data_IF_290027218362
#
_entry.id   IF_290027218362
#
_cell.length_a   1.000
_cell.length_b   1.000
_cell.length_c   1.000
_cell.angle_alpha   90.00
_cell.angle_beta   90.00
_cell.angle_gamma   90.00
#
_symmetry.space_group_name_H-M   'P 1'
#
loop_
_entity.id
_entity.type
_entity.pdbx_description
1 polymer ?
#
# COMPACT_ATOMS: atom_id res chain seq x y z
N UNK A 1 11.51 -38.99 -3.52
CA UNK A 1 12.74 -39.18 -4.02
C UNK A 1 12.17 -37.94 -5.57
N UNK A 2 12.39 -36.90 -5.58
CA UNK A 2 11.57 -36.48 -6.76
C UNK A 2 12.17 -36.70 -7.92
N UNK A 3 11.62 -37.32 -9.53
CA UNK A 3 12.38 -37.65 -10.82
C UNK A 3 13.23 -36.55 -11.44
N UNK A 4 13.98 -37.14 -12.27
CA UNK A 4 14.93 -36.07 -12.94
C UNK A 4 13.74 -35.15 -13.82
N UNK A 5 13.07 -35.81 -14.64
CA UNK A 5 12.16 -35.20 -15.11
C UNK A 5 11.40 -33.73 -14.25
N UNK A 6 10.68 -33.75 -13.60
CA UNK A 6 9.96 -33.04 -12.78
C UNK A 6 11.15 -31.86 -12.85
N UNK A 7 11.93 -32.01 -12.12
CA UNK A 7 12.53 -30.84 -12.11
C UNK A 7 13.18 -30.54 -13.55
N UNK A 8 13.23 -30.61 -14.95
CA UNK A 8 13.14 -30.49 -15.99
C UNK A 8 12.10 -29.80 -16.66
N UNK A 9 10.50 -30.29 -15.96
CA UNK A 9 9.32 -29.44 -16.02
C UNK A 9 9.47 -28.14 -15.68
N UNK A 10 10.07 -28.23 -14.40
CA UNK A 10 10.01 -27.00 -13.66
C UNK A 10 11.18 -26.01 -14.63
N UNK A 11 12.27 -26.32 -14.77
CA UNK A 11 13.40 -25.50 -15.60
C UNK A 11 12.42 -24.51 -16.77
N UNK A 12 12.07 -25.69 -17.18
CA UNK A 12 11.12 -25.51 -18.59
C UNK A 12 10.36 -24.17 -18.61
N UNK A 13 9.33 -24.37 -17.65
CA UNK A 13 8.31 -23.17 -17.11
C UNK A 13 8.86 -22.07 -16.78
N UNK A 14 9.66 -22.38 -15.83
CA UNK A 14 10.70 -21.18 -15.16
C UNK A 14 11.52 -20.13 -16.38
N UNK A 15 11.90 -21.18 -17.74
CA UNK A 15 12.68 -20.47 -19.14
C UNK A 15 12.12 -19.74 -19.74
N UNK A 16 10.30 -20.57 -19.88
CA UNK A 16 9.15 -20.22 -20.68
C UNK A 16 8.83 -18.79 -19.76
N UNK A 17 8.15 -18.43 -18.86
CA UNK A 17 7.16 -18.05 -18.22
C UNK A 17 7.59 -17.60 -16.84
N UNK A 18 8.83 -17.82 -16.66
CA UNK A 18 9.59 -17.11 -15.73
C UNK A 18 8.93 -17.55 -13.84
N UNK A 19 8.07 -18.39 -14.00
CA UNK A 19 7.60 -18.35 -12.91
C UNK A 19 9.01 -19.28 -11.71
N UNK A 20 8.87 -18.89 -10.68
CA UNK A 20 9.73 -19.39 -9.87
C UNK A 20 8.50 -20.45 -8.85
N UNK A 21 8.83 -21.75 -8.77
CA UNK A 21 7.93 -22.82 -8.84
C UNK A 21 8.28 -23.18 -6.99
N UNK A 22 7.53 -22.28 -6.19
CA UNK A 22 8.80 -22.32 -4.73
C UNK A 22 7.04 -22.10 -3.69
N UNK A 23 6.71 -22.85 -2.58
CA UNK A 23 6.09 -22.10 -1.99
C UNK A 23 4.58 -22.95 -1.99
N UNK A 24 3.37 -21.89 -1.84
CA UNK A 24 2.48 -22.44 -2.46
C UNK A 24 2.33 -22.86 -4.07
N UNK A 25 2.95 -22.36 -4.95
CA UNK A 25 3.19 -22.43 -6.54
C UNK A 25 3.77 -24.08 -6.24
N UNK A 26 4.39 -24.13 -5.51
CA UNK A 26 5.10 -25.79 -6.06
C UNK A 26 4.22 -26.69 -5.31
N UNK A 27 3.34 -26.69 -4.22
CA UNK A 27 2.20 -27.60 -4.08
C UNK A 27 1.08 -27.61 -5.49
N UNK A 28 0.98 -26.45 -6.27
CA UNK A 28 0.27 -26.22 -7.02
C UNK A 28 0.37 -26.59 -8.12
N UNK A 29 2.19 -26.69 -8.26
CA UNK A 29 2.83 -27.61 -9.22
C UNK A 29 2.73 -28.88 -9.21
N UNK A 30 2.33 -29.56 -8.18
CA UNK A 30 2.57 -31.16 -7.82
C UNK A 30 0.86 -31.02 -8.08
N UNK A 31 0.08 -30.65 -7.69
CA UNK A 31 -1.67 -31.21 -7.61
C UNK A 31 -1.70 -30.82 -9.75
N UNK A 32 -1.20 -29.50 -10.34
CA UNK A 32 -1.72 -30.25 -12.21
C UNK A 32 -0.41 -31.35 -12.42
N UNK A 33 1.07 -31.01 -12.10
CA UNK A 33 1.54 -32.68 -12.56
C UNK A 33 0.78 -34.00 -12.41
N UNK A 34 0.24 -34.27 -11.51
CA UNK A 34 -0.53 -35.19 -11.07
C UNK A 34 -1.66 -35.44 -11.92
N UNK A 35 -3.22 -34.25 -12.38
CA UNK A 35 -3.87 -33.99 -12.84
C UNK A 35 -3.42 -34.79 -14.45
N UNK A 36 -1.70 -34.00 -14.53
CA UNK A 36 -1.43 -33.93 -16.29
C UNK A 36 -1.14 -36.15 -16.70
N UNK A 37 -0.14 -36.11 -15.50
CA UNK A 37 -0.09 -37.93 -15.24
C UNK A 37 -1.58 -38.83 -14.96
N UNK A 38 -2.56 -38.62 -15.08
CA UNK A 38 -3.61 -39.02 -15.20
C UNK A 38 -4.20 -39.43 -16.75
N UNK A 39 -3.60 -38.57 -17.37
CA UNK A 39 -3.17 -38.69 -19.28
C UNK A 39 -2.43 -38.76 -19.64
N UNK A 40 -1.11 -38.73 -19.04
CA UNK A 40 -0.06 -39.22 -20.45
C UNK A 40 1.01 -40.03 -19.04
N UNK A 41 0.57 -40.14 -18.41
CA UNK A 41 1.09 -41.85 -17.74
C UNK A 41 2.52 -41.70 -17.46
N UNK A 42 3.58 -40.77 -17.52
CA UNK A 42 4.56 -40.75 -17.40
C UNK A 42 5.20 -39.23 -17.39
N UNK A 43 6.44 -38.50 -16.18
CA UNK A 43 6.75 -37.60 -16.21
C UNK A 43 7.62 -36.90 -17.76
N UNK A 44 8.40 -37.92 -17.95
CA UNK A 44 8.91 -37.81 -19.17
C UNK A 44 8.00 -37.54 -20.22
N UNK A 45 7.04 -38.14 -20.96
CA UNK A 45 5.83 -37.78 -21.62
C UNK A 45 5.42 -36.85 -21.47
N UNK A 46 5.24 -36.05 -19.96
CA UNK A 46 5.09 -34.96 -19.88
C UNK A 46 6.06 -33.83 -20.69
N UNK A 47 7.07 -33.42 -19.91
CA UNK A 47 8.25 -32.82 -20.17
C UNK A 47 8.30 -32.45 -21.95
N UNK A 48 8.39 -34.24 -22.61
CA UNK A 48 8.70 -33.96 -24.33
C UNK A 48 7.52 -33.69 -24.60
N UNK A 49 6.37 -33.62 -24.69
CA UNK A 49 5.09 -32.59 -24.82
C UNK A 49 5.03 -31.51 -24.47
N UNK A 50 5.35 -31.00 -23.27
CA UNK A 50 6.14 -29.99 -23.09
C UNK A 50 6.77 -28.41 -23.76
N UNK A 51 7.92 -29.58 -24.03
CA UNK A 51 8.63 -29.16 -25.00
C UNK A 51 8.83 -28.66 -26.62
N UNK A 52 8.12 -29.79 -26.94
CA UNK A 52 7.75 -29.75 -28.40
C UNK A 52 6.42 -28.96 -28.77
N UNK A 53 5.28 -29.06 -27.93
CA UNK A 53 3.91 -28.16 -28.20
C UNK A 53 4.06 -26.80 -27.32
N UNK A 54 3.82 -25.42 -28.24
CA UNK A 54 3.82 -24.32 -27.26
C UNK A 54 2.05 -24.71 -26.74
N UNK A 55 1.19 -25.35 -27.65
CA UNK A 55 -0.50 -25.05 -27.11
C UNK A 55 -0.35 -25.71 -25.74
N UNK A 56 0.63 -27.03 -25.66
CA UNK A 56 0.35 -28.04 -24.42
C UNK A 56 1.39 -27.53 -23.63
N UNK A 57 2.50 -26.65 -23.45
CA UNK A 57 2.65 -25.73 -22.95
C UNK A 57 2.18 -24.57 -22.02
N UNK A 58 1.58 -23.59 -23.12
CA UNK A 58 0.40 -22.42 -22.20
C UNK A 58 -0.88 -23.54 -21.36
N UNK A 59 -1.48 -24.58 -22.18
CA UNK A 59 -1.98 -25.48 -21.36
C UNK A 59 -1.98 -26.00 -19.84
N UNK A 60 -0.64 -26.10 -20.00
CA UNK A 60 -0.15 -27.06 -18.31
C UNK A 60 0.14 -25.73 -17.93
N UNK A 61 0.92 -24.25 -18.16
CA UNK A 61 0.76 -22.67 -17.28
C UNK A 61 -1.04 -22.61 -16.85
N UNK A 62 -1.49 -22.84 -17.49
CA UNK A 62 -3.21 -21.86 -16.91
C UNK A 62 -3.92 -22.85 -16.29
N UNK A 63 -3.44 -24.17 -16.06
CA UNK A 63 -3.50 -25.00 -14.88
C UNK A 63 -2.72 -24.77 -13.98
N UNK A 64 -1.95 -24.66 -13.52
CA UNK A 64 -0.88 -24.00 -12.56
C UNK A 64 -0.94 -22.31 -12.43
N UNK A 65 -1.16 -21.59 -12.90
CA UNK A 65 -1.27 -19.99 -12.70
C UNK A 65 -2.58 -19.44 -11.24
N UNK A 66 -1.73 -19.07 -10.27
CA UNK A 66 -2.48 -18.72 -9.48
C UNK A 66 -3.49 -17.28 -10.18
N UNK A 67 -4.72 -17.36 -10.01
CA UNK A 67 -5.25 -16.14 -11.02
C UNK A 67 -6.32 -15.33 -10.00
N UNK A 68 -5.80 -15.11 -8.52
CA UNK A 68 -6.61 -14.42 -8.05
C UNK A 68 -6.81 -12.87 -8.19
N UNK A 69 -8.00 -12.18 -8.80
CA UNK A 69 -7.66 -11.16 -9.05
C UNK A 69 -9.36 -10.80 -8.49
N UNK A 70 -9.72 -9.20 -8.50
CA UNK A 70 -10.90 -8.56 -8.37
C UNK A 70 -10.93 -7.10 -8.54
N UNK A 71 -12.16 -6.62 -8.68
CA UNK A 71 -12.25 -4.86 -8.98
C UNK A 71 -11.80 -4.25 -7.78
N UNK A 72 -10.89 -2.92 -8.14
CA UNK A 72 -10.55 -1.95 -6.99
C UNK A 72 -9.43 -2.65 -6.50
N UNK A 73 -8.88 -4.13 -6.62
CA UNK A 73 -7.51 -4.55 -5.86
C UNK A 73 -6.69 -3.50 -5.61
N UNK A 74 -6.22 -3.05 -4.69
CA UNK A 74 -5.62 -1.64 -4.15
C UNK A 74 -5.67 -0.17 -4.52
N UNK A 75 -7.42 0.25 -4.74
CA UNK A 75 -7.75 0.90 -5.10
C UNK A 75 -7.00 2.53 -5.12
N UNK A 76 -5.81 2.36 -4.41
CA UNK A 76 -5.24 3.99 -4.80
C UNK A 76 -4.48 3.62 -5.98
N UNK A 77 -3.96 2.57 -6.16
CA UNK A 77 -3.19 2.75 -7.70
C UNK A 77 -3.79 2.61 -8.72
N UNK A 78 -4.80 3.12 -8.44
CA UNK A 78 -5.84 3.86 -10.00
C UNK A 78 -6.10 5.52 -9.77
N UNK A 79 -6.15 5.74 -8.74
CA UNK A 79 -5.87 7.17 -8.34
C UNK A 79 -4.73 8.16 -9.57
N UNK A 80 -4.21 7.52 -9.99
CA UNK A 80 -3.19 7.95 -10.83
C UNK A 80 -4.00 7.84 -12.15
N UNK A 81 -4.36 7.27 -12.40
CA UNK A 81 -4.77 7.50 -14.06
C UNK A 81 -5.42 8.99 -14.65
N UNK A 82 -6.16 9.28 -13.35
CA UNK A 82 -6.71 10.73 -14.12
C UNK A 82 -5.43 11.59 -13.98
N UNK A 83 -4.52 12.20 -13.27
CA UNK A 83 -3.49 12.73 -13.48
C UNK A 83 -2.57 12.60 -14.68
N UNK A 84 -2.16 11.53 -14.97
CA UNK A 84 -1.62 10.74 -16.13
C UNK A 84 -2.09 11.07 -17.21
N UNK A 85 -3.35 10.92 -17.29
CA UNK A 85 -4.28 11.26 -18.40
C UNK A 85 -4.24 12.91 -18.75
N UNK A 86 -4.56 13.58 -18.19
CA UNK A 86 -4.18 14.91 -17.80
C UNK A 86 -2.68 15.25 -18.55
N UNK A 87 -1.60 14.58 -17.91
CA UNK A 87 -0.67 14.88 -18.13
C UNK A 87 -0.23 14.23 -20.02
N UNK A 88 -0.85 13.33 -20.33
CA UNK A 88 -0.44 12.39 -21.63
C UNK A 88 -1.67 13.55 -22.99
N UNK A 89 -2.55 14.64 -22.10
CA UNK A 89 -3.27 14.97 -22.84
C UNK A 89 -3.58 15.68 -24.36
N UNK A 90 -1.72 15.40 -25.19
CA UNK A 90 -1.49 16.06 -26.37
C UNK A 90 -1.61 15.11 -26.93
N UNK A 91 -1.55 13.80 -26.34
CA UNK A 91 -1.52 12.37 -27.15
C UNK A 91 -3.03 12.10 -28.22
N UNK A 92 -3.11 12.31 -29.18
CA UNK A 92 -4.16 11.84 -30.09
C UNK A 92 -4.97 10.61 -29.78
N UNK A 93 -4.29 9.53 -29.45
CA UNK A 93 -4.63 8.03 -28.64
C UNK A 93 -3.97 7.58 -27.15
N UNK A 94 -4.06 7.10 -26.23
CA UNK A 94 -3.60 6.89 -24.86
C UNK A 94 -3.56 5.28 -25.08
N UNK A 95 -2.38 4.45 -25.63
CA UNK A 95 -2.45 2.97 -25.36
C UNK A 95 -2.24 2.44 -23.95
N UNK A 96 -2.90 1.99 -23.28
CA UNK A 96 -2.36 1.17 -21.89
C UNK A 96 -2.50 -0.27 -21.96
N UNK A 97 -1.64 -0.92 -21.40
CA UNK A 97 -1.76 -2.15 -21.08
C UNK A 97 -1.76 -2.43 -19.90
N UNK A 98 -2.81 -3.68 -19.13
CA UNK A 98 -2.52 -4.65 -18.15
C UNK A 98 -1.98 -5.68 -18.43
N UNK A 99 -1.10 -5.87 -17.67
CA UNK A 99 0.17 -7.38 -17.85
C UNK A 99 -0.55 -8.29 -16.89
N UNK A 100 -1.04 -9.73 -17.20
CA UNK A 100 -1.56 -10.69 -16.36
C UNK A 100 -2.73 -10.30 -15.53
N UNK A 101 -3.41 -10.23 -16.49
CA UNK A 101 -4.61 -9.23 -15.99
C UNK A 101 -6.22 -10.27 -15.66
N UNK A 102 -5.47 -11.66 -15.70
CA UNK A 102 -6.04 -12.80 -15.30
C UNK A 102 -7.75 -12.41 -15.92
N UNK A 103 -9.21 -12.59 -14.74
CA UNK A 103 -10.44 -12.53 -15.02
C UNK A 103 -10.70 -11.44 -15.30
N UNK A 104 -9.94 -10.19 -16.10
CA UNK A 104 -10.31 -8.83 -16.34
C UNK A 104 -10.55 -8.21 -15.74
N UNK A 105 -10.68 -8.34 -14.23
CA UNK A 105 -11.34 -7.20 -13.47
C UNK A 105 -9.81 -6.24 -13.08
N UNK A 106 -8.78 -6.12 -13.36
CA UNK A 106 -8.12 -4.87 -13.36
C UNK A 106 -8.29 -3.65 -14.92
N UNK A 107 -8.49 -4.70 -16.02
CA UNK A 107 -8.67 -3.61 -17.19
C UNK A 107 -10.00 -2.90 -17.34
N UNK A 108 -10.95 -3.90 -16.81
CA UNK A 108 -12.53 -3.17 -16.65
C UNK A 108 -12.43 -2.02 -15.30
N UNK A 109 -11.38 -2.12 -14.17
CA UNK A 109 -11.63 -1.07 -12.94
C UNK A 109 -10.73 0.40 -13.68
N UNK A 110 -9.69 -0.01 -14.72
CA UNK A 110 -9.59 1.14 -15.52
C UNK A 110 -10.57 1.52 -16.57
N UNK A 111 -10.90 1.08 -16.93
CA UNK A 111 -12.44 1.19 -18.36
C UNK A 111 -13.07 2.73 -17.15
N UNK A 112 -13.41 2.09 -16.30
CA UNK A 112 -14.57 2.49 -15.04
C UNK A 112 -13.90 3.49 -14.16
N UNK A 113 -13.23 3.30 -14.09
CA UNK A 113 -12.20 4.77 -13.69
C UNK A 113 -12.23 5.72 -14.54
N UNK A 114 -11.96 5.59 -15.85
CA UNK A 114 -11.59 6.53 -16.96
C UNK A 114 -13.36 7.21 -17.20
N UNK A 115 -14.09 6.51 -17.25
CA UNK A 115 -15.77 6.55 -17.33
C UNK A 115 -15.89 7.72 -16.12
N UNK A 116 -15.57 7.32 -14.84
CA UNK A 116 -16.04 7.98 -14.01
C UNK A 116 -15.46 9.40 -13.56
N UNK A 117 -13.67 9.70 -13.64
CA UNK A 117 -13.10 10.60 -13.59
C UNK A 117 -12.61 11.16 -14.85
N UNK A 118 -12.78 10.59 -15.87
CA UNK A 118 -12.58 11.24 -17.18
C UNK A 118 -13.33 11.23 -18.60
N UNK A 119 -14.72 10.93 -18.76
CA UNK A 119 -15.61 10.79 -19.29
C UNK A 119 -15.32 10.95 -21.25
N UNK A 120 -14.83 12.13 -20.98
CA UNK A 120 -14.23 12.33 -22.42
C UNK A 120 -12.89 11.91 -22.98
N UNK A 121 -12.62 11.46 -22.49
CA UNK A 121 -11.17 10.21 -23.08
C UNK A 121 -11.67 9.29 -23.23
N UNK A 122 -12.81 8.72 -23.50
CA UNK A 122 -13.61 7.50 -23.64
C UNK A 122 -12.96 6.90 -24.84
N UNK A 123 -13.06 7.85 -25.88
CA UNK A 123 -12.80 7.29 -27.38
C UNK A 123 -11.44 7.40 -27.90
N UNK A 124 -10.94 8.42 -26.97
CA UNK A 124 -8.92 8.39 -26.76
C UNK A 124 -8.51 6.89 -26.43
N UNK A 125 -8.97 6.06 -25.39
CA UNK A 125 -8.04 5.31 -24.62
C UNK A 125 -8.28 4.12 -25.81
N UNK A 126 -7.12 2.98 -25.30
CA UNK A 126 -7.85 1.65 -26.33
C UNK A 126 -6.48 1.10 -24.80
N UNK A 127 -7.32 -0.29 -24.23
CA UNK A 127 -6.97 -1.23 -22.94
C UNK A 127 -6.91 -2.13 -23.65
N UNK A 128 -5.76 -2.76 -23.59
CA UNK A 128 -5.06 -4.30 -23.84
C UNK A 128 -5.06 -4.82 -22.31
N UNK A 129 -6.05 -6.27 -22.05
CA UNK A 129 -5.85 -6.79 -21.37
C UNK A 129 -4.91 -8.11 -21.23
N UNK A 130 -3.92 -8.64 -21.16
CA UNK A 130 -3.19 -9.85 -21.57
C UNK A 130 -2.75 -10.82 -20.69
N UNK A 131 -2.82 -11.90 -20.69
CA UNK A 131 -2.86 -13.35 -19.93
C UNK A 131 -2.15 -14.34 -20.52
N UNK A 132 -1.14 -15.09 -19.58
CA UNK A 132 -0.61 -16.52 -20.49
C UNK A 132 -1.60 -17.60 -19.83
N UNK A 133 -3.13 -17.46 -19.85
CA UNK A 133 -4.34 -18.17 -19.65
C UNK A 133 -4.98 -18.12 -20.26
N UNK A 134 -5.79 -18.65 -21.60
CA UNK A 134 -6.61 -18.24 -22.74
C UNK A 134 -8.13 -18.72 -21.83
N UNK A 135 -7.97 -19.37 -20.82
CA UNK A 135 -9.00 -20.08 -19.89
C UNK A 135 -9.34 -19.11 -19.39
N UNK A 136 -8.96 -18.15 -18.60
CA UNK A 136 -9.26 -16.68 -17.46
C UNK A 136 -9.41 -16.05 -18.22
N UNK A 137 -8.72 -15.71 -19.62
CA UNK A 137 -9.04 -14.95 -20.45
C UNK A 137 -10.36 -14.88 -21.49
N UNK A 138 -11.00 -16.41 -21.05
CA UNK A 138 -11.89 -16.06 -21.63
C UNK A 138 -13.66 -15.92 -20.79
N UNK A 139 -13.10 -16.02 -19.82
CA UNK A 139 -13.92 -15.74 -18.27
C UNK A 139 -14.22 -13.93 -18.30
N UNK A 140 -12.79 -13.47 -18.35
CA UNK A 140 -12.59 -11.68 -18.57
C UNK A 140 -13.77 -11.81 -19.67
N UNK A 141 -13.62 -11.73 -20.70
CA UNK A 141 -14.81 -11.67 -22.31
C UNK A 141 -16.05 -11.77 -21.60
N UNK A 142 -16.69 -13.27 -20.98
CA UNK A 142 -17.60 -13.04 -20.48
C UNK A 142 -17.97 -12.04 -19.54
N UNK A 143 -17.37 -11.39 -18.67
CA UNK A 143 -17.73 -10.25 -18.01
C UNK A 143 -19.09 -10.81 -16.82
N UNK A 144 -18.45 -11.92 -16.47
CA UNK A 144 -19.49 -12.22 -15.40
C UNK A 144 -18.79 -12.70 -14.00
N UNK A 145 -19.19 -11.82 -12.87
CA UNK A 145 -18.71 -12.09 -11.37
C UNK A 145 -19.52 -12.27 -10.44
N UNK A 146 -18.96 -12.73 -9.60
CA UNK A 146 -19.75 -13.38 -8.54
C UNK A 146 -19.41 -12.13 -7.17
N UNK A 147 -19.91 -12.00 -6.44
CA UNK A 147 -20.44 -10.92 -5.39
C UNK A 147 -18.41 -10.48 -4.94
N UNK A 148 -18.02 -11.78 -5.01
CA UNK A 148 -16.69 -11.83 -4.09
C UNK A 148 -15.63 -10.82 -5.35
N UNK A 149 -16.13 -11.03 -6.53
CA UNK A 149 -15.13 -10.10 -7.13
C UNK A 149 -14.76 -8.64 -6.96
N UNK A 150 -16.73 -7.99 -6.42
CA UNK A 150 -16.80 -6.68 -6.64
C UNK A 150 -16.86 -6.09 -4.97
N UNK A 151 -16.03 -7.04 -4.10
CA UNK A 151 -16.29 -6.57 -2.63
C UNK A 151 -15.43 -5.40 -1.87
N UNK A 152 -14.42 -4.87 -2.82
CA UNK A 152 -13.85 -3.70 -2.85
C UNK A 152 -14.52 -2.37 -4.27
N UNK A 153 -15.84 -2.60 -4.41
CA UNK A 153 -16.22 -1.73 -5.50
C UNK A 153 -17.33 -0.81 -4.68
N UNK A 154 -17.28 0.23 -4.88
CA UNK A 154 -18.79 0.89 -4.53
C UNK A 154 -19.79 0.85 -4.94
N UNK A 155 -21.06 0.25 -3.86
CA UNK A 155 -21.88 -0.28 -4.08
C UNK A 155 -23.06 1.02 -5.41
N UNK A 156 -22.83 2.11 -5.44
CA UNK A 156 -23.04 2.95 -6.53
C UNK A 156 -22.36 2.39 -8.24
N UNK A 157 -21.04 2.06 -7.88
CA UNK A 157 -20.44 2.04 -9.26
C UNK A 157 -20.67 0.40 -9.48
N UNK A 158 -21.16 -0.42 -8.80
CA UNK A 158 -21.82 -2.10 -8.82
C UNK A 158 -23.17 -1.45 -9.63
N UNK A 159 -24.02 -0.68 -9.36
CA UNK A 159 -25.37 -0.23 -9.81
C UNK A 159 -25.42 0.14 -11.05
N UNK A 160 -24.31 1.28 -11.33
CA UNK A 160 -23.80 2.03 -12.60
C UNK A 160 -23.34 1.27 -13.89
N UNK A 161 -22.61 0.02 -13.66
CA UNK A 161 -21.90 -0.59 -14.21
C UNK A 161 -22.12 -2.15 -14.49
N UNK A 162 -22.84 -2.53 -13.33
CA UNK A 162 -23.49 -4.24 -13.79
C UNK A 162 -24.80 -4.08 -13.68
N UNK A 163 -24.79 -5.19 -14.22
CA UNK A 163 -26.79 -5.57 -14.35
C UNK A 163 -26.67 -7.02 -13.48
N UNK A 164 -27.40 -7.19 -12.00
CA UNK A 164 -27.67 -7.82 -11.22
C UNK A 164 -28.67 -9.01 -12.14
N UNK A 165 -28.00 -10.28 -12.36
CA UNK A 165 -28.57 -11.53 -12.39
C UNK A 165 -29.31 -11.99 -11.44
N UNK A 166 -28.97 -12.39 -10.28
CA UNK A 166 -29.20 -13.07 -8.85
C UNK A 166 -28.40 -12.03 -7.69
N UNK A 167 -28.36 -12.45 -6.71
CA UNK A 167 -27.65 -12.20 -5.25
C UNK A 167 -26.31 -12.30 -5.25
N UNK A 168 -25.79 -13.62 -6.15
CA UNK A 168 -24.38 -13.95 -5.97
C UNK A 168 -23.86 -13.45 -7.11
N UNK A 169 -24.32 -13.25 -8.30
CA UNK A 169 -23.91 -12.91 -9.66
C UNK A 169 -24.19 -11.69 -10.39
N UNK A 170 -23.08 -10.92 -11.17
CA UNK A 170 -23.25 -9.91 -11.57
C UNK A 170 -22.70 -9.75 -12.99
N UNK A 171 -23.03 -9.11 -14.21
CA UNK A 171 -22.39 -9.00 -15.36
C UNK A 171 -22.63 -7.42 -15.71
N UNK A 172 -20.85 -7.51 -16.22
CA UNK A 172 -20.67 -6.00 -16.55
C UNK A 172 -21.85 -5.68 -17.80
N UNK A 173 -21.62 -4.03 -17.76
CA UNK A 173 -22.21 -4.15 -19.21
C UNK A 173 -21.63 -3.93 -20.09
N UNK A 174 -22.43 -3.47 -21.20
CA UNK A 174 -21.33 -3.97 -22.54
C UNK A 174 -21.16 -2.29 -22.78
N UNK A 175 -20.78 -1.63 -22.84
CA UNK A 175 -20.50 -0.55 -22.99
C UNK A 175 -19.39 -0.43 -21.93
N UNK A 176 -19.24 -0.76 -21.23
CA UNK A 176 -17.65 -0.80 -20.42
C UNK A 176 -16.75 -2.16 -21.37
N UNK A 177 -17.25 -3.20 -21.11
CA UNK A 177 -16.59 -4.11 -22.39
C UNK A 177 -16.14 -3.98 -22.97
N UNK A 178 -16.77 -3.47 -24.11
CA UNK A 178 -16.64 -2.71 -25.44
C UNK A 178 -15.26 -1.83 -25.17
N UNK A 179 -14.71 -1.25 -23.95
CA UNK A 179 -13.46 -0.27 -23.92
C UNK A 179 -12.32 -0.99 -23.88
N UNK A 180 -12.12 -2.52 -23.66
CA UNK A 180 -11.24 -3.59 -23.61
C UNK A 180 -11.30 -4.64 -24.37
N UNK A 181 -10.20 -4.68 -25.04
CA UNK A 181 -9.40 -5.97 -26.47
C UNK A 181 -8.78 -6.63 -24.61
N UNK A 182 -8.52 -8.20 -25.09
CA UNK A 182 -7.83 -9.09 -24.76
C UNK A 182 -7.10 -10.27 -25.40
N UNK A 183 -5.86 -10.39 -24.99
CA UNK A 183 -4.99 -10.95 -26.26
C UNK A 183 -4.32 -12.52 -24.84
N UNK A 184 -4.47 -13.29 -25.46
CA UNK A 184 -3.74 -14.40 -25.12
C UNK A 184 -2.08 -14.52 -25.24
N UNK A 185 -1.36 -13.53 -24.49
CA UNK A 185 0.45 -13.41 -24.41
C UNK A 185 1.16 -13.91 -23.34
N UNK A 186 2.62 -13.65 -23.54
CA UNK A 186 3.21 -14.13 -22.70
C UNK A 186 4.11 -12.82 -22.61
N UNK A 187 4.50 -12.43 -21.39
CA UNK A 187 5.01 -11.02 -21.09
C UNK A 187 6.52 -10.86 -22.18
N UNK A 188 7.05 -12.11 -22.00
CA UNK A 188 8.47 -12.55 -22.85
C UNK A 188 8.72 -12.35 -24.20
N UNK A 189 7.42 -12.49 -24.70
CA UNK A 189 7.00 -12.50 -26.53
C UNK A 189 6.11 -11.31 -26.87
N UNK A 190 6.18 -10.49 -26.27
CA UNK A 190 5.20 -8.85 -26.75
C UNK A 190 5.88 -8.39 -27.66
N UNK A 191 5.47 -8.24 -29.07
CA UNK A 191 5.74 -7.04 -29.88
C UNK A 191 6.57 -6.13 -29.08
N UNK A 192 7.49 -5.48 -29.50
CA UNK A 192 7.82 -4.19 -29.37
C UNK A 192 7.14 -2.88 -29.84
N UNK A 193 6.46 -2.18 -28.91
CA UNK A 193 5.35 -1.40 -29.20
C UNK A 193 5.24 -0.22 -28.28
N UNK A 194 4.36 0.91 -28.30
CA UNK A 194 4.20 2.38 -27.68
C UNK A 194 3.25 2.07 -26.57
N UNK A 195 2.92 1.47 -25.44
CA UNK A 195 2.15 2.04 -24.42
C UNK A 195 2.60 2.72 -23.68
N UNK A 196 1.20 3.88 -23.15
CA UNK A 196 1.81 5.31 -22.51
C UNK A 196 1.53 4.85 -21.23
N UNK A 197 0.62 3.69 -20.71
CA UNK A 197 -0.10 3.41 -19.44
C UNK A 197 0.46 1.69 -18.86
N UNK A 198 1.66 1.54 -18.08
CA UNK A 198 1.62 -0.27 -18.40
C UNK A 198 1.50 -0.66 -17.22
N UNK A 199 0.04 -1.17 -17.08
CA UNK A 199 -0.11 -1.62 -15.34
C UNK A 199 1.06 -3.36 -15.57
N UNK A 200 1.43 -3.71 -14.54
CA UNK A 200 2.03 -5.31 -13.98
C UNK A 200 2.11 -5.51 -12.74
N UNK A 201 0.65 -6.09 -11.95
CA UNK A 201 0.63 -5.74 -10.60
C UNK A 201 0.20 -7.53 -10.31
N UNK A 202 0.87 -7.50 -9.36
CA UNK A 202 0.68 -8.56 -8.76
C UNK A 202 1.20 -10.21 -9.59
N UNK A 203 2.44 -9.74 -10.27
CA UNK A 203 2.99 -10.82 -11.24
C UNK A 203 4.30 -11.26 -10.94
N UNK A 204 5.17 -9.83 -10.23
CA UNK A 204 6.49 -10.32 -10.48
C UNK A 204 6.86 -10.64 -9.25
N UNK A 205 5.81 -11.11 -8.02
CA UNK A 205 6.25 -11.55 -6.91
C UNK A 205 6.31 -13.63 -7.28
N UNK A 206 5.97 -13.95 -8.81
CA UNK A 206 5.65 -15.41 -9.14
C UNK A 206 7.29 -15.55 -9.43
N UNK A 207 8.20 -14.57 -10.31
CA UNK A 207 9.15 -14.69 -10.93
C UNK A 207 10.25 -14.70 -10.08
N UNK A 208 11.73 -15.29 -10.33
CA UNK A 208 12.87 -15.59 -9.94
C UNK A 208 13.43 -13.96 -9.89
N UNK A 209 14.47 -13.81 -9.50
CA UNK A 209 15.10 -12.27 -9.32
C UNK A 209 16.17 -12.16 -10.68
N UNK A 210 16.27 -13.36 -11.42
CA UNK A 210 17.51 -12.92 -13.48
C UNK A 210 16.11 -12.83 -14.32
N UNK A 211 14.97 -13.35 -13.71
CA UNK A 211 13.70 -13.56 -14.67
C UNK A 211 12.70 -12.08 -14.45
N UNK A 212 12.53 -11.83 -13.20
CA UNK A 212 12.07 -10.65 -13.16
C UNK A 212 13.17 -9.21 -13.90
N UNK A 213 14.34 -9.28 -13.52
CA UNK A 213 15.13 -8.24 -14.27
C UNK A 213 14.46 -8.48 -15.84
N UNK A 214 14.90 -9.75 -16.37
CA UNK A 214 14.20 -9.69 -17.88
C UNK A 214 13.11 -9.29 -18.08
N UNK A 215 11.87 -9.71 -17.48
CA UNK A 215 10.41 -8.84 -17.45
C UNK A 215 10.56 -7.55 -17.09
N UNK A 216 11.80 -6.82 -16.41
CA UNK A 216 11.47 -5.24 -16.34
C UNK A 216 12.32 -4.56 -17.62
N UNK A 217 13.01 -4.93 -18.16
CA UNK A 217 13.69 -4.73 -19.13
C UNK A 217 12.74 -4.96 -20.54
N UNK A 218 12.02 -5.87 -20.40
CA UNK A 218 10.73 -6.05 -21.75
C UNK A 218 9.68 -5.09 -21.13
N UNK A 219 9.18 -4.31 -20.23
CA UNK A 219 8.40 -3.32 -20.17
C UNK A 219 9.09 -2.23 -20.39
N UNK A 220 10.40 -2.33 -20.18
CA UNK A 220 11.07 -0.99 -20.73
C UNK A 220 11.29 -0.85 -22.08
N UNK A 221 11.02 -1.96 -23.07
CA UNK A 221 10.76 -2.14 -24.48
C UNK A 221 9.80 -1.18 -25.05
N UNK A 222 8.94 -1.75 -24.09
CA UNK A 222 7.35 -1.89 -24.68
C UNK A 222 6.74 -0.30 -24.05
N UNK A 223 7.36 0.31 -23.65
CA UNK A 223 7.09 1.15 -23.01
C UNK A 223 7.35 2.70 -23.34
N UNK A 224 6.66 3.54 -24.38
CA UNK A 224 6.96 4.82 -24.63
C UNK A 224 7.73 5.55 -24.04
N UNK A 225 8.60 6.81 -24.57
CA UNK A 225 9.26 7.61 -23.86
C UNK A 225 8.85 8.14 -22.64
N UNK A 226 6.99 8.61 -22.65
CA UNK A 226 6.65 9.70 -21.76
C UNK A 226 5.93 8.21 -20.83
N UNK A 227 6.27 6.97 -20.91
CA UNK A 227 5.35 6.33 -20.29
C UNK A 227 4.98 6.09 -18.42
N UNK A 228 4.26 5.91 -18.40
CA UNK A 228 3.63 5.81 -17.07
C UNK A 228 4.07 4.13 -16.60
N UNK A 229 4.58 3.65 -15.90
CA UNK A 229 4.32 2.03 -15.53
C UNK A 229 4.11 1.63 -13.75
N UNK A 230 2.77 1.21 -13.73
CA UNK A 230 2.65 0.47 -12.14
C UNK A 230 2.52 -0.52 -11.83
N UNK A 231 2.95 -0.78 -11.31
CA UNK A 231 3.71 -1.83 -10.58
C UNK A 231 2.38 -2.18 -9.27
N UNK A 232 2.07 -3.35 -8.92
CA UNK A 232 1.80 -3.91 -7.46
C UNK A 232 2.77 -3.69 -6.55
N UNK A 233 2.11 -3.27 -5.27
CA UNK A 233 2.92 -3.15 -4.57
C UNK A 233 4.08 -3.75 -3.74
N UNK A 234 3.21 -5.44 -3.76
CA UNK A 234 4.39 -6.39 -3.68
C UNK A 234 5.50 -6.18 -4.73
N UNK A 235 4.94 -5.92 -5.51
CA UNK A 235 6.35 -6.02 -7.08
C UNK A 235 7.33 -5.24 -6.56
N UNK A 236 7.29 -3.88 -6.43
CA UNK A 236 7.97 -2.85 -6.05
C UNK A 236 9.08 -3.15 -5.62
N UNK A 237 8.81 -4.23 -4.71
CA UNK A 237 10.50 -4.24 -3.73
C UNK A 237 11.47 -5.43 -4.60
N UNK A 238 10.76 -5.77 -5.52
CA UNK A 238 11.49 -7.04 -6.41
C UNK A 238 12.32 -5.99 -7.57
N UNK A 239 11.91 -4.84 -8.18
CA UNK A 239 12.95 -3.98 -9.15
C UNK A 239 13.66 -3.48 -8.82
N UNK A 240 14.69 -3.93 -10.02
CA UNK A 240 16.16 -3.30 -9.71
C UNK A 240 15.86 -2.10 -9.77
N UNK A 241 16.49 -1.42 -8.95
CA UNK A 241 16.87 -0.14 -8.82
C UNK A 241 17.11 1.43 -9.74
N UNK A 242 18.10 0.32 -10.77
CA UNK A 242 18.61 1.15 -11.97
C UNK A 242 17.54 1.14 -13.48
N UNK A 243 16.84 0.78 -13.64
CA UNK A 243 16.08 0.16 -14.51
C UNK A 243 15.02 1.63 -14.78
N UNK A 244 14.50 2.00 -14.00
CA UNK A 244 13.19 3.08 -13.82
C UNK A 244 13.80 4.07 -12.62
N UNK A 245 13.27 5.38 -13.14
CA UNK A 245 12.93 6.31 -12.00
C UNK A 245 11.98 6.03 -11.48
N UNK A 246 11.69 6.50 -10.31
CA UNK A 246 10.52 6.80 -9.23
C UNK A 246 10.33 7.90 -9.23
N UNK A 247 8.80 8.11 -9.49
CA UNK A 247 8.00 9.10 -8.97
C UNK A 247 7.25 8.73 -8.42
N UNK A 248 5.95 9.99 -7.21
CA UNK A 248 4.94 9.66 -6.68
C UNK A 248 4.08 10.62 -7.23
N UNK A 249 2.87 10.15 -7.59
CA UNK A 249 1.50 10.81 -8.07
C UNK A 249 0.25 10.33 -6.85
N UNK A 250 -0.04 11.72 -6.15
CA UNK A 250 -1.16 11.10 -5.12
C UNK A 250 -0.94 10.10 -4.11
N UNK A 251 0.52 10.07 -3.58
CA UNK A 251 0.86 9.17 -2.72
C UNK A 251 0.78 7.54 -2.91
N UNK A 252 1.02 7.23 -4.38
CA UNK A 252 1.43 5.86 -5.48
C UNK A 252 2.64 6.16 -5.89
N UNK A 253 3.57 5.12 -5.83
CA UNK A 253 5.02 5.06 -6.29
C UNK A 253 4.48 4.61 -7.71
N UNK A 254 4.99 5.21 -8.76
CA UNK A 254 4.91 5.50 -10.25
C UNK A 254 6.86 5.06 -10.95
N UNK A 255 6.71 4.62 -11.86
CA UNK A 255 7.92 3.92 -12.68
C UNK A 255 7.77 4.79 -13.82
N UNK A 256 8.91 5.60 -14.26
CA UNK A 256 9.19 5.80 -15.83
C UNK A 256 10.73 5.99 -15.98
N UNK A 257 10.70 5.78 -17.76
CA UNK A 257 11.60 5.51 -17.94
C UNK A 257 12.91 6.28 -17.18
N UNK A 258 14.36 6.30 -17.15
CA UNK A 258 15.13 7.27 -16.95
C UNK A 258 15.09 8.49 -17.25
N UNK A 259 15.38 8.66 -18.23
CA UNK A 259 15.61 9.93 -19.09
C UNK A 259 14.17 10.30 -19.33
N UNK A 260 13.06 10.33 -19.10
CA UNK A 260 11.48 10.72 -19.22
C UNK A 260 12.17 12.11 -18.49
N UNK A 261 11.08 13.10 -18.77
CA UNK A 261 11.04 14.39 -18.31
C UNK A 261 10.76 14.34 -16.96
N UNK A 262 11.03 14.77 -15.55
CA UNK A 262 10.68 15.09 -14.12
C UNK A 262 9.07 16.17 -14.19
N UNK A 263 7.49 14.94 -13.83
CA UNK A 263 6.66 15.98 -13.39
C UNK A 263 7.07 16.95 -12.02
N UNK A 264 7.10 18.20 -12.29
CA UNK A 264 6.72 19.24 -11.51
C UNK A 264 5.76 19.39 -11.01
N UNK A 265 5.53 18.85 -9.81
CA UNK A 265 4.17 18.59 -9.09
C UNK A 265 5.05 19.62 -7.48
N UNK A 266 4.85 20.60 -7.34
CA UNK A 266 4.90 21.35 -5.99
C UNK A 266 4.10 20.54 -4.70
N UNK A 267 4.41 20.77 -4.13
CA UNK A 267 3.76 20.44 -3.04
C UNK A 267 4.96 20.96 -2.02
N UNK A 268 4.82 22.13 -1.34
CA UNK A 268 5.51 22.61 -0.07
C UNK A 268 4.75 22.00 1.32
N UNK A 269 5.11 21.69 2.47
CA UNK A 269 4.32 21.33 3.33
C UNK A 269 5.38 22.56 4.45
N UNK A 270 4.74 23.71 4.94
CA UNK A 270 4.78 24.39 5.52
C UNK A 270 3.65 23.32 7.28
N UNK A 271 4.49 23.17 7.63
CA UNK A 271 4.23 23.34 9.65
C UNK A 271 2.65 22.46 9.97
N UNK A 272 2.88 21.18 10.63
CA UNK A 272 1.71 20.11 10.87
C UNK A 272 1.63 20.32 12.72
N UNK A 273 0.39 20.42 13.46
CA UNK A 273 0.08 20.67 14.75
C UNK A 273 0.56 19.45 15.14
N UNK A 274 1.27 19.50 16.20
CA UNK A 274 1.69 18.11 16.94
C UNK A 274 0.59 17.19 18.00
N UNK A 275 0.43 16.11 17.32
CA UNK A 275 -0.45 15.69 18.02
C UNK A 275 -0.32 14.06 18.81
N UNK A 276 -0.77 13.84 19.70
CA UNK A 276 -0.50 12.40 20.40
C UNK A 276 -1.13 11.89 21.81
N UNK A 277 -1.42 10.48 22.02
CA UNK A 277 -2.20 9.87 22.59
C UNK A 277 -1.84 9.30 24.09
N UNK A 278 -1.62 10.65 24.68
CA UNK A 278 -1.32 10.47 26.16
C UNK A 278 -2.61 11.33 26.63
N UNK A 279 -3.16 9.96 27.53
CA UNK A 279 -4.40 10.80 28.39
C UNK A 279 -4.39 11.33 29.46
N UNK A 280 -5.19 12.71 28.83
CA UNK A 280 -5.14 13.94 29.94
C UNK A 280 -6.56 12.86 30.71
N UNK A 281 -6.37 12.74 32.16
CA UNK A 281 -7.41 12.53 33.32
C UNK A 281 -8.03 13.90 33.66
N UNK A 282 -8.94 13.82 33.92
CA UNK A 282 -10.11 15.02 34.89
C UNK A 282 -9.82 14.25 36.03
N UNK A 283 -10.10 15.33 37.24
CA UNK A 283 -9.32 15.23 38.65
C UNK A 283 -10.00 14.13 38.95
N UNK A 284 -10.06 13.09 40.50
CA UNK A 284 -10.90 12.43 40.94
C UNK A 284 -10.19 13.08 42.39
N UNK A 285 -11.19 13.31 43.50
CA UNK A 285 -11.11 14.12 44.52
C UNK A 285 -10.01 12.74 45.77
N UNK A 286 -9.05 13.17 45.39
CA UNK A 286 -7.32 13.06 46.02
C UNK A 286 -6.95 13.48 47.00
N UNK A 287 -6.70 13.14 48.21
CA UNK A 287 -6.13 13.79 49.34
C UNK A 287 -4.82 13.66 49.02
N UNK A 288 -3.80 13.74 48.19
CA UNK A 288 -2.33 13.53 47.78
C UNK A 288 -2.18 15.05 47.35
N UNK A 289 -0.79 15.87 47.87
CA UNK A 289 -0.39 16.84 47.00
C UNK A 289 0.22 16.91 46.37
N UNK A 290 0.74 15.52 45.60
CA UNK A 290 1.23 15.24 44.09
C UNK A 290 0.16 14.86 43.27
N UNK A 291 -0.86 15.01 43.60
CA UNK A 291 -2.07 14.77 42.59
C UNK A 291 -2.47 16.09 42.56
N UNK A 292 -2.52 16.90 43.23
CA UNK A 292 -3.19 18.52 42.92
C UNK A 292 -2.23 18.88 41.97
N UNK A 293 -0.72 18.58 42.19
CA UNK A 293 0.29 19.41 41.38
C UNK A 293 -0.10 18.99 39.84
N UNK A 294 -0.26 17.46 39.63
CA UNK A 294 -0.31 16.98 38.68
C UNK A 294 -1.66 17.61 37.73
N UNK A 295 -2.87 17.72 38.38
CA UNK A 295 -3.60 17.63 37.76
C UNK A 295 -3.89 19.46 37.67
N UNK A 296 -2.92 20.34 38.26
CA UNK A 296 -2.83 21.81 37.47
C UNK A 296 -1.92 21.80 36.67
N UNK A 297 -1.41 20.47 36.35
CA UNK A 297 -0.19 20.48 35.01
C UNK A 297 -0.78 20.26 33.92
N UNK A 298 -1.91 19.43 34.29
CA UNK A 298 -2.47 18.84 33.14
C UNK A 298 -3.44 19.98 32.33
N UNK A 299 -4.03 20.62 33.13
CA UNK A 299 -5.13 21.81 33.31
C UNK A 299 -4.79 22.76 31.98
N UNK A 300 -2.80 23.05 32.90
CA UNK A 300 -2.13 24.00 31.80
C UNK A 300 -2.07 23.56 30.26
N UNK A 301 -1.31 22.61 30.14
CA UNK A 301 -1.04 21.80 28.84
C UNK A 301 -2.78 21.81 28.07
N UNK A 302 -4.31 21.79 29.02
CA UNK A 302 -5.10 21.73 28.17
C UNK A 302 -5.38 23.06 27.12
N UNK A 303 -4.60 24.20 27.81
CA UNK A 303 -4.96 25.92 27.45
C UNK A 303 -3.71 25.92 26.55
N UNK A 304 -3.27 24.96 26.00
CA UNK A 304 -1.74 25.46 25.03
C UNK A 304 -0.68 26.27 26.23
N UNK A 305 -0.65 26.38 27.09
CA UNK A 305 0.47 26.80 28.73
C UNK A 305 1.64 25.64 28.63
N UNK A 306 2.61 25.08 27.85
CA UNK A 306 3.07 24.10 28.39
C UNK A 306 4.51 24.77 28.70
N UNK A 307 5.11 26.11 28.82
CA UNK A 307 6.02 26.54 29.94
C UNK A 307 5.49 26.61 31.15
N UNK A 308 4.44 26.76 31.60
CA UNK A 308 3.44 26.60 32.64
C UNK A 308 3.11 25.39 33.76
N UNK A 309 2.55 24.50 32.78
CA UNK A 309 2.46 22.86 32.80
C UNK A 309 4.20 22.55 33.17
N UNK A 310 5.19 22.81 32.53
CA UNK A 310 6.88 21.63 33.07
C UNK A 310 6.74 22.50 34.63
N UNK A 311 6.67 23.65 34.81
CA UNK A 311 6.92 24.12 36.75
C UNK A 311 6.13 23.30 36.97
N UNK A 312 4.68 22.49 37.40
CA UNK A 312 4.32 21.81 37.79
C UNK A 312 4.54 19.89 37.86
N UNK A 313 5.17 19.86 36.65
CA UNK A 313 5.71 18.86 36.25
C UNK A 313 7.11 18.74 37.32
N UNK A 314 7.90 19.69 36.79
CA UNK A 314 9.27 19.50 37.41
C UNK A 314 8.95 19.66 38.96
N UNK A 315 7.93 20.39 39.49
CA UNK A 315 7.95 20.33 40.96
C UNK A 315 7.94 18.47 41.58
N UNK A 316 6.60 17.94 40.98
CA UNK A 316 6.72 16.31 41.49
C UNK A 316 8.22 15.19 40.78
N UNK A 317 8.38 15.69 40.01
CA UNK A 317 9.81 15.07 39.92
C UNK A 317 11.22 15.60 40.63
N UNK A 318 10.79 16.61 40.74
CA UNK A 318 12.20 16.92 41.60
C UNK A 318 12.24 16.97 43.46
N UNK A 319 10.85 17.31 43.62
CA UNK A 319 11.08 17.50 45.21
C UNK A 319 9.95 16.60 45.82
N UNK A 320 8.93 16.01 45.23
CA UNK A 320 7.73 14.90 45.83
C UNK A 320 8.21 13.46 45.07
N UNK A 321 8.30 13.14 43.71
CA UNK A 321 8.32 11.45 43.61
C UNK A 321 9.70 12.05 42.42
N UNK A 322 10.41 11.96 42.69
CA UNK A 322 11.87 11.10 41.46
C UNK A 322 11.04 10.21 40.63
N UNK A 323 10.45 9.37 41.13
CA UNK A 323 10.14 8.32 40.14
C UNK A 323 9.14 8.52 39.55
N UNK A 324 8.15 8.85 39.64
CA UNK A 324 6.89 9.42 38.94
C UNK A 324 6.65 9.32 37.72
N UNK A 325 6.99 8.23 36.86
CA UNK A 325 6.86 8.12 35.48
C UNK A 325 5.96 9.19 34.20
N UNK A 326 4.99 9.28 35.02
CA UNK A 326 4.26 10.02 34.63
C UNK A 326 3.90 11.60 34.33
N UNK A 327 4.85 12.25 35.30
CA UNK A 327 5.34 13.27 35.45
C UNK A 327 6.25 13.51 34.66
N UNK A 328 7.44 12.98 34.65
CA UNK A 328 8.34 12.83 33.48
C UNK A 328 7.86 12.69 32.01
N UNK A 329 6.90 11.68 31.96
CA UNK A 329 6.44 11.70 30.21
C UNK A 329 5.98 13.29 29.73
N UNK A 330 4.65 13.68 30.74
CA UNK A 330 4.02 14.73 30.85
C UNK A 330 4.90 16.18 30.31
N UNK A 331 6.22 16.48 31.49
CA UNK A 331 7.35 17.02 31.36
C UNK A 331 8.04 16.91 29.85
N UNK A 332 8.58 15.58 29.54
CA UNK A 332 8.94 15.57 28.25
C UNK A 332 7.86 16.12 27.43
N UNK A 333 6.99 15.76 27.19
CA UNK A 333 5.59 16.70 26.11
C UNK A 333 6.09 18.44 26.42
N UNK A 334 5.75 18.85 27.19
CA UNK A 334 6.22 20.19 27.32
C UNK A 334 7.43 20.61 26.65
N UNK A 335 8.26 19.91 27.08
CA UNK A 335 9.76 20.08 26.13
C UNK A 335 9.74 20.13 24.81
N UNK A 336 9.30 19.13 24.13
CA UNK A 336 9.15 19.08 22.91
C UNK A 336 8.45 20.11 21.99
N UNK A 337 7.62 20.16 22.67
CA UNK A 337 6.85 21.61 22.44
C UNK A 337 7.41 23.19 22.43
N UNK A 338 8.11 23.01 23.68
CA UNK A 338 9.04 24.28 23.55
C UNK A 338 10.24 24.06 22.80
N UNK A 339 9.74 23.41 22.16
CA UNK A 339 11.50 23.32 21.35
C UNK A 339 12.79 22.82 22.05
N UNK A 340 12.54 22.31 23.40
CA UNK A 340 13.65 22.11 24.23
C UNK A 340 14.28 20.70 24.13
N UNK A 341 14.33 20.25 22.36
CA UNK A 341 14.75 18.77 22.14
C UNK A 341 16.31 18.37 22.81
N UNK A 342 16.95 18.69 23.84
CA UNK A 342 18.42 18.26 24.31
C UNK A 342 17.76 18.21 25.93
N UNK A 343 16.61 18.82 26.45
CA UNK A 343 16.64 18.18 27.68
C UNK A 343 15.35 17.16 27.32
N UNK A 344 14.84 17.90 26.19
CA UNK A 344 13.61 16.20 26.47
C UNK A 344 14.36 14.99 26.03
N UNK A 345 15.75 14.75 25.45
CA UNK A 345 16.11 13.94 24.60
C UNK A 345 17.36 13.05 26.14
N UNK A 346 17.40 13.94 27.09
CA UNK A 346 18.21 13.26 28.17
C UNK A 346 17.07 12.55 29.17
N UNK A 347 15.54 13.24 29.12
CA UNK A 347 14.53 12.89 29.45
C UNK A 347 14.43 11.61 29.17
N UNK A 348 13.91 11.87 27.77
CA UNK A 348 13.77 10.16 26.97
C UNK A 348 14.67 9.40 27.47
N UNK A 349 15.74 9.21 27.34
CA UNK A 349 16.96 8.18 27.40
C UNK A 349 16.80 7.20 29.23
N UNK A 350 16.65 8.68 30.08
CA UNK A 350 16.65 8.52 31.40
C UNK A 350 15.53 7.30 31.60
N UNK A 351 13.96 7.76 30.98
CA UNK A 351 13.09 7.22 31.39
C UNK A 351 13.11 5.59 30.60
N UNK A 352 13.53 5.71 28.97
CA UNK A 352 13.63 4.07 28.31
C UNK A 352 14.51 3.39 29.14
N UNK A 353 15.82 4.03 29.83
CA UNK A 353 16.45 2.74 30.36
C UNK A 353 16.09 2.17 32.06
N UNK A 354 14.60 2.87 32.15
CA UNK A 354 14.82 2.54 33.98
C UNK A 354 12.94 2.00 33.58
N UNK A 355 11.95 2.02 32.54
CA UNK A 355 10.87 2.10 32.36
C UNK A 355 10.88 1.12 30.92
N UNK A 356 11.10 0.19 30.08
CA UNK A 356 11.30 -0.33 29.21
C UNK A 356 10.04 -0.92 28.56
N UNK A 357 9.24 -0.45 28.93
CA UNK A 357 7.56 -1.40 28.75
C UNK A 357 6.53 -0.25 28.59
N UNK A 358 7.08 0.85 28.52
CA UNK A 358 5.92 2.43 28.20
C UNK A 358 5.70 2.80 27.16
N UNK A 359 4.64 2.36 26.19
CA UNK A 359 4.19 2.93 25.02
C UNK A 359 4.12 4.43 24.97
N UNK A 360 3.82 5.53 25.83
CA UNK A 360 4.15 6.58 25.60
C UNK A 360 5.24 7.42 25.42
N UNK A 361 6.21 6.76 26.36
CA UNK A 361 7.61 7.25 25.88
C UNK A 361 8.48 6.56 24.90
N UNK A 362 7.64 5.17 23.92
CA UNK A 362 8.67 5.43 22.91
C UNK A 362 7.49 6.24 21.23
N UNK A 363 6.47 6.51 22.08
CA UNK A 363 5.58 7.29 20.87
C UNK A 363 6.06 8.51 21.21
N UNK A 364 6.67 9.34 22.39
CA UNK A 364 7.57 10.75 22.33
C UNK A 364 8.68 10.60 21.92
N UNK A 365 9.34 9.62 21.67
CA UNK A 365 11.05 9.27 21.50
C UNK A 365 10.59 9.13 19.63
N UNK A 366 9.44 8.62 19.16
CA UNK A 366 9.36 8.20 17.64
C UNK A 366 9.15 9.65 16.84
N UNK A 367 8.72 10.59 17.72
CA UNK A 367 7.83 12.03 17.38
C UNK A 367 9.38 12.96 17.84
N UNK A 368 10.36 12.65 18.70
CA UNK A 368 10.99 13.59 18.68
C UNK A 368 11.96 13.36 17.11
N UNK A 369 12.53 11.92 17.26
CA UNK A 369 13.31 11.90 15.69
C UNK A 369 12.11 11.56 14.24
N UNK A 370 11.33 11.96 14.08
CA UNK A 370 10.17 12.35 12.92
C UNK A 370 10.40 13.78 13.09
N UNK A 371 10.37 14.65 13.93
CA UNK A 371 10.86 16.42 14.27
C UNK A 371 12.20 16.44 13.39
N UNK A 372 13.25 15.90 13.61
CA UNK A 372 14.39 15.89 12.87
C UNK A 372 14.65 14.98 11.81
N UNK A 373 13.84 14.62 11.14
CA UNK A 373 13.66 13.67 9.39
C UNK A 373 14.45 12.22 9.45
N UNK A 374 14.50 12.56 10.67
CA UNK A 374 15.24 10.52 11.01
C UNK A 374 14.09 9.39 10.80
N UNK A 375 13.20 9.26 10.24
CA UNK A 375 12.64 8.72 9.45
C UNK A 375 12.66 6.70 10.08
N UNK A 376 13.65 6.50 9.50
CA UNK A 376 14.02 5.11 10.44
C UNK A 376 14.48 4.88 11.63
N UNK A 377 14.92 5.90 12.27
CA UNK A 377 14.69 5.63 14.17
C UNK A 377 13.03 5.88 14.25
N UNK A 378 12.52 7.12 14.14
CA UNK A 378 11.18 7.54 14.20
C UNK A 378 10.25 6.18 13.97
N UNK A 379 10.31 5.30 13.11
CA UNK A 379 10.04 3.77 13.02
C UNK A 379 10.46 2.58 13.54
N UNK A 380 11.44 2.90 14.36
CA UNK A 380 11.52 2.04 15.33
C UNK A 380 10.79 2.08 16.54
N UNK A 381 10.96 3.25 16.98
CA UNK A 381 10.10 3.63 17.85
C UNK A 381 8.64 3.69 17.86
N UNK A 382 8.38 3.72 17.20
CA UNK A 382 6.90 3.87 16.82
C UNK A 382 6.15 2.34 16.50
N UNK A 383 7.06 1.61 15.77
CA UNK A 383 6.65 0.08 15.90
C UNK A 383 6.84 -0.58 17.77
N UNK A 384 7.73 -0.10 18.89
CA UNK A 384 7.28 -0.03 19.82
C UNK A 384 6.28 0.35 20.64
N UNK A 385 6.11 1.99 20.56
CA UNK A 385 4.94 2.09 20.97
C UNK A 385 4.19 1.03 20.69
N UNK A 386 3.68 0.97 19.09
CA UNK A 386 2.84 -0.01 18.65
C UNK A 386 2.33 -1.34 19.29
N UNK A 387 3.70 -1.94 19.35
CA UNK A 387 3.73 -3.11 20.19
C UNK A 387 3.10 -3.42 21.65
N UNK A 388 3.48 -1.94 22.36
CA UNK A 388 2.96 -2.04 23.58
C UNK A 388 1.33 -1.60 23.71
N UNK A 389 0.37 -0.64 22.80
CA UNK A 389 -0.59 -0.31 22.72
C UNK A 389 -0.65 -0.35 21.06
N UNK A 390 -1.39 -1.47 21.08
CA UNK A 390 -1.62 -1.46 19.57
C UNK A 390 -2.80 -0.58 19.18
N UNK A 391 -3.83 -0.13 19.74
CA UNK A 391 -4.63 0.94 19.22
C UNK A 391 -4.49 2.18 19.51
N UNK A 392 -3.20 2.53 19.84
CA UNK A 392 -2.11 4.22 19.76
C UNK A 392 -2.85 4.74 18.00
N UNK A 393 -4.12 5.52 18.45
CA UNK A 393 -3.94 6.68 16.89
C UNK A 393 -3.07 7.34 16.71
N UNK A 394 -2.15 8.35 17.86
CA UNK A 394 -1.29 8.98 17.14
C UNK A 394 0.10 7.95 16.76
N UNK A 395 0.43 6.91 17.30
CA UNK A 395 1.19 5.63 17.09
C UNK A 395 0.99 5.72 15.66
N UNK A 396 -0.15 4.98 14.99
CA UNK A 396 -0.41 4.71 13.98
C UNK A 396 0.27 5.86 12.93
N UNK A 397 -0.65 6.92 13.12
CA UNK A 397 -0.61 8.46 12.69
C UNK A 397 0.91 8.67 12.15
N UNK A 398 1.29 8.57 13.37
CA UNK A 398 2.70 9.03 12.99
C UNK A 398 4.26 7.79 12.41
N UNK A 399 3.68 6.48 12.68
CA UNK A 399 3.97 5.57 11.73
C UNK A 399 3.64 6.00 10.30
N UNK A 400 2.46 5.97 10.04
CA UNK A 400 1.78 6.29 8.20
C UNK A 400 2.74 7.55 7.93
N UNK A 401 3.01 8.58 8.57
CA UNK A 401 4.19 9.64 8.29
C UNK A 401 5.45 9.79 8.10
N UNK A 402 5.66 8.97 8.52
CA UNK A 402 7.11 8.13 8.40
C UNK A 402 7.44 7.20 7.31
N UNK A 403 6.31 6.06 7.54
CA UNK A 403 6.24 5.57 6.06
C UNK A 403 6.10 6.15 4.37
N UNK A 404 5.36 7.52 4.60
CA UNK A 404 4.58 8.47 3.70
C UNK A 404 6.02 9.03 3.44
N UNK A 405 6.59 9.98 4.57
CA UNK A 405 7.79 10.55 3.81
C UNK A 405 8.93 9.37 3.44
N UNK A 406 9.18 8.41 3.79
CA UNK A 406 10.47 7.16 3.16
C UNK A 406 9.98 6.47 1.56
N UNK A 407 8.42 7.12 1.15
CA UNK A 407 7.96 6.32 -0.07
C UNK A 407 7.09 5.20 0.53
N UNK A 408 6.67 4.71 1.17
CA UNK A 408 5.97 3.60 2.05
C UNK A 408 4.79 3.63 2.10
N UNK A 409 4.00 4.24 0.62
CA UNK A 409 3.00 4.52 0.67
C UNK A 409 1.81 3.68 1.41
N UNK A 410 2.13 2.58 1.01
CA UNK A 410 0.76 1.43 1.45
C UNK A 410 1.35 1.30 3.11
N UNK A 411 1.93 1.10 3.69
CA UNK A 411 2.29 0.71 5.30
C UNK A 411 1.92 2.56 5.48
N UNK A 412 2.01 3.37 5.30
CA UNK A 412 1.34 4.47 5.15
C UNK A 412 0.22 4.83 5.69
N UNK A 413 -0.57 4.03 4.08
CA UNK A 413 -2.12 4.19 4.10
C UNK A 413 -2.80 2.81 5.17
N UNK A 414 -2.31 2.11 5.71
CA UNK A 414 -2.68 1.14 6.62
C UNK A 414 -2.45 1.86 7.76
N UNK A 415 -0.74 2.54 8.03
CA UNK A 415 -1.29 2.94 9.11
C UNK A 415 -2.47 4.16 9.54
N UNK A 416 -2.23 5.22 8.69
CA UNK A 416 -3.36 6.34 8.34
C UNK A 416 -4.88 5.22 8.70
N UNK A 417 -5.33 4.35 8.09
CA UNK A 417 -6.35 3.26 7.85
C UNK A 417 -6.49 3.23 9.62
N UNK A 418 -5.48 2.66 10.05
CA UNK A 418 -5.57 2.33 11.41
C UNK A 418 -5.76 3.40 12.49
N UNK A 419 -5.09 4.57 12.47
CA UNK A 419 -5.07 5.75 12.99
C UNK A 419 -6.84 5.87 12.71
N UNK A 420 -7.48 6.25 11.57
CA UNK A 420 -8.89 6.61 11.47
C UNK A 420 -9.64 5.52 12.26
N UNK A 421 -9.70 4.08 12.08
CA UNK A 421 -10.10 3.02 12.72
C UNK A 421 -10.41 3.01 14.53
N UNK A 422 -9.07 3.68 14.96
CA UNK A 422 -9.11 3.46 16.56
C UNK A 422 -9.48 5.27 17.02
N UNK A 423 -9.42 5.98 15.97
CA UNK A 423 -9.81 7.76 16.39
C UNK A 423 -12.23 7.41 16.22
N UNK A 424 -12.40 6.57 15.16
CA UNK A 424 -13.64 6.55 14.97
C UNK A 424 -14.03 5.49 16.21
N UNK A 425 -14.13 4.66 16.30
CA UNK A 425 -14.20 3.70 17.54
C UNK A 425 -13.63 3.99 18.98
N UNK A 426 -13.12 4.81 19.23
CA UNK A 426 -12.84 5.90 20.38
C UNK A 426 -14.34 6.27 21.07
N UNK A 427 -14.54 5.92 22.58
CA UNK A 427 -16.00 6.34 22.98
C UNK A 427 -15.90 7.33 23.95
N UNK A 428 -14.69 7.97 24.36
CA UNK A 428 -14.22 9.29 24.47
C UNK A 428 -13.73 10.74 24.45
N UNK A 429 -14.23 11.43 24.56
CA UNK A 429 -13.28 12.70 23.99
C UNK A 429 -11.85 12.78 25.19
N UNK A 430 -10.70 11.85 24.55
CA UNK A 430 -9.69 11.79 24.94
C UNK A 430 -8.26 11.67 24.11
N UNK A 431 -7.40 12.88 24.08
CA UNK A 431 -6.01 12.75 24.38
C UNK A 431 -5.34 13.99 23.76
N UNK A 432 -4.36 14.34 24.41
CA UNK A 432 -4.23 15.89 24.12
C UNK A 432 -3.58 16.26 22.89
N UNK A 433 -5.15 16.86 22.01
CA UNK A 433 -5.19 17.88 21.02
C UNK A 433 -4.23 19.16 21.81
N UNK A 434 -3.02 19.06 21.76
CA UNK A 434 -2.25 20.37 22.06
C UNK A 434 -2.02 21.35 20.78
N UNK A 435 -2.79 22.15 20.91
CA UNK A 435 -3.92 22.98 20.14
C UNK A 435 -3.82 22.76 19.12
N UNK A 436 -5.39 23.19 18.40
CA UNK A 436 -6.38 23.47 17.96
C UNK A 436 -6.81 22.24 17.03
N UNK A 437 -6.65 20.96 17.06
CA UNK A 437 -7.35 19.94 15.66
C UNK A 437 -8.43 19.49 16.77
N UNK A 438 -9.40 19.55 16.41
CA UNK A 438 -10.55 18.54 16.74
C UNK A 438 -10.76 17.30 16.40
N UNK A 439 -11.46 16.16 17.21
CA UNK A 439 -11.26 14.90 16.28
C UNK A 439 -12.10 14.80 14.76
N UNK A 440 -12.50 15.51 14.34
CA UNK A 440 -13.14 15.90 12.75
C UNK A 440 -11.91 16.81 11.93
N UNK A 441 -11.21 17.66 12.74
CA UNK A 441 -10.05 18.19 12.00
C UNK A 441 -8.80 16.76 11.50
N UNK A 442 -8.79 16.01 12.87
CA UNK A 442 -7.35 15.39 12.36
C UNK A 442 -7.89 14.15 11.46
N UNK A 443 -9.44 14.01 11.71
CA UNK A 443 -10.47 12.63 10.70
C UNK A 443 -10.12 13.58 9.06
N UNK A 444 -10.05 14.75 8.95
CA UNK A 444 -9.93 15.56 7.86
C UNK A 444 -9.01 15.61 7.27
N UNK A 445 -7.94 15.79 8.18
CA UNK A 445 -6.27 15.84 7.80
C UNK A 445 -5.65 14.32 7.59
N UNK A 446 -6.37 13.18 7.86
CA UNK A 446 -5.88 11.38 8.02
C UNK A 446 -6.88 11.07 6.98
N UNK A 447 -8.15 11.63 6.32
CA UNK A 447 -8.41 11.61 5.12
C UNK A 447 -7.77 12.39 3.60
N UNK A 448 -7.37 13.12 3.99
CA UNK A 448 -6.55 14.14 3.64
C UNK A 448 -5.21 13.29 2.96
N UNK A 449 -4.73 12.78 3.55
CA UNK A 449 -3.61 11.91 3.65
C UNK A 449 -3.83 10.95 2.92
N UNK A 450 -4.95 9.96 3.23
CA UNK A 450 -5.51 8.69 2.61
C UNK A 450 -5.94 9.04 1.14
N UNK A 451 -6.54 10.23 0.87
CA UNK A 451 -7.07 10.86 -0.44
C UNK A 451 -5.72 10.89 -1.11
N UNK A 452 -4.45 11.17 -0.71
CA UNK A 452 -3.32 11.59 -1.38
C UNK A 452 -1.77 9.87 -1.21
N UNK A 453 -2.34 9.34 -0.80
CA UNK A 453 -1.74 8.08 -0.56
C UNK A 453 -2.54 6.94 -1.21
#
# INVERSE_FOLDING_TARGET
MHSLFTNDIKSLIRKFAGLNITGPLEEKFYDTLNKWLNTYKSEEYIYRTLLNDRSALYKFLSDLTINESFFYRNKSQFTVLKPIIEHLKDNTTINIISIGCANGCEPYTIAIEILESLPEYKDKINILGIDISEQILNEAKKGIYQKWYLRNTDDNLIKKYFDKIDDKTFKLKEHVKSLVNFSNENLFDLPEDNYHIIYCRNLLIYLDKNEIELAVKKIDKIADKNSFIIFGTADILSIPKDIFKREEINGVVIFRKKDAPVITTEHKITQLPLFTDIKIRKARDSKKEETDLFEKGIQLLSQDRPKEALNYFSMITNNFNPSNLRAKIFKTLCLIKLHDFENAKNLLDTIIKNEPLNYETFLLNGIYHYLHNDYLKALENFRKCLFLKGESISGWYYYALCMKNLGEYQEAKKGFEKALYFLENSEENIELFLGEITKDSLKNIINTYLKNL
#
